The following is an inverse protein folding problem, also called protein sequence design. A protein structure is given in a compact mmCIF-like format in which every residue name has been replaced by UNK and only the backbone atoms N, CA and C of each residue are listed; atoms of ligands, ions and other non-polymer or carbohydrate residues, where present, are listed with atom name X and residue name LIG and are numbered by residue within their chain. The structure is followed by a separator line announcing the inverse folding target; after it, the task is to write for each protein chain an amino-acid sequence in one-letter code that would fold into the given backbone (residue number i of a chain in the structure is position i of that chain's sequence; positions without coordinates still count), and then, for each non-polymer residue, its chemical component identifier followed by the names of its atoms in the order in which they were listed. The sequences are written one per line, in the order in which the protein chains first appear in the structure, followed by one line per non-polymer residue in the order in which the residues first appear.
data_IF_759221884373
#
_entry.id   IF_759221884373
#
_cell.length_a   1.000
_cell.length_b   1.000
_cell.length_c   1.000
_cell.angle_alpha   90.00
_cell.angle_beta   90.00
_cell.angle_gamma   90.00
#
_symmetry.space_group_name_H-M   'P 1'
#
loop_
_entity.id
_entity.type
_entity.pdbx_description
1 polymer ?
#
# COMPACT_ATOMS: atom_id res chain seq x y z
N UNK A 1 -64.91 -14.28 -23.47
CA UNK A 1 -64.49 -12.84 -22.67
C UNK A 1 -63.12 -12.49 -23.56
N UNK A 2 -63.26 -11.96 -24.75
CA UNK A 2 -62.36 -11.87 -25.45
C UNK A 2 -63.19 -10.02 -26.25
N UNK A 3 -62.80 -9.29 -24.80
CA UNK A 3 -63.15 -7.95 -24.82
C UNK A 3 -62.14 -7.32 -26.04
N UNK A 4 -62.00 -6.98 -27.30
CA UNK A 4 -61.19 -6.30 -27.73
C UNK A 4 -61.22 -4.96 -27.25
N UNK A 5 -59.85 -5.07 -26.50
CA UNK A 5 -58.64 -3.83 -25.96
C UNK A 5 -58.85 -3.02 -27.58
N UNK A 6 -59.90 -2.43 -26.94
CA UNK A 6 -59.46 -0.59 -28.26
C UNK A 6 -57.99 -0.51 -28.43
N UNK A 7 -57.34 -1.04 -29.07
CA UNK A 7 -56.02 -0.27 -28.95
C UNK A 7 -56.12 0.92 -29.78
N UNK A 8 -56.45 1.99 -28.59
CA UNK A 8 -56.38 3.45 -29.05
C UNK A 8 -54.82 3.82 -29.87
N UNK A 9 -55.08 4.56 -30.93
CA UNK A 9 -53.42 4.86 -31.19
C UNK A 9 -52.49 5.94 -30.97
N UNK A 10 -53.40 6.51 -29.85
CA UNK A 10 -53.01 7.31 -29.44
C UNK A 10 -52.29 6.96 -28.18
N UNK A 11 -52.53 5.90 -27.26
CA UNK A 11 -51.79 5.22 -26.43
C UNK A 11 -50.41 4.57 -26.95
N UNK A 12 -50.67 3.76 -28.37
CA UNK A 12 -49.36 3.96 -28.81
C UNK A 12 -48.40 4.53 -29.42
N UNK A 13 -48.93 5.79 -29.61
CA UNK A 13 -47.61 6.81 -29.40
C UNK A 13 -47.35 7.23 -28.65
N UNK A 14 -47.96 7.68 -27.49
CA UNK A 14 -47.67 8.21 -25.93
C UNK A 14 -46.73 6.80 -25.29
N UNK A 15 -47.14 5.43 -25.54
CA UNK A 15 -46.24 5.06 -24.74
C UNK A 15 -45.07 4.61 -25.69
N UNK A 16 -44.95 4.60 -27.06
CA UNK A 16 -43.74 4.87 -27.93
C UNK A 16 -42.72 6.63 -27.68
N UNK A 17 -43.50 7.74 -27.53
CA UNK A 17 -43.16 8.59 -27.05
C UNK A 17 -42.21 8.52 -25.49
N UNK A 18 -42.75 8.11 -24.66
CA UNK A 18 -42.56 8.16 -23.39
C UNK A 18 -41.09 6.80 -23.69
N UNK A 19 -41.17 6.16 -24.12
CA UNK A 19 -39.83 5.29 -24.55
C UNK A 19 -38.59 5.78 -25.15
N UNK A 20 -39.07 6.77 -26.23
CA UNK A 20 -38.21 7.51 -27.50
C UNK A 20 -37.36 8.30 -26.41
N UNK A 21 -38.47 9.40 -25.78
CA UNK A 21 -37.80 10.29 -24.36
C UNK A 21 -36.92 9.95 -23.47
N UNK A 22 -37.39 8.47 -22.71
CA UNK A 22 -36.76 7.97 -22.12
C UNK A 22 -35.44 7.33 -22.29
N UNK A 23 -35.28 7.10 -23.56
CA UNK A 23 -34.41 6.46 -24.56
C UNK A 23 -33.21 7.81 -24.64
N UNK A 24 -33.27 8.69 -25.01
CA UNK A 24 -32.88 9.94 -25.33
C UNK A 24 -32.44 10.85 -24.27
N UNK A 25 -33.11 10.36 -22.85
CA UNK A 25 -33.16 11.78 -22.15
C UNK A 25 -31.39 10.71 -21.30
N UNK A 26 -31.37 9.35 -21.52
CA UNK A 26 -30.25 8.82 -20.70
C UNK A 26 -29.08 9.00 -21.84
N UNK A 27 -29.24 8.99 -22.76
CA UNK A 27 -28.20 8.81 -23.74
C UNK A 27 -27.50 10.78 -24.03
N UNK A 28 -28.81 11.52 -23.62
CA UNK A 28 -28.35 13.73 -23.74
C UNK A 28 -27.19 13.40 -22.70
N UNK A 29 -27.69 13.36 -21.20
CA UNK A 29 -27.01 13.80 -20.17
C UNK A 29 -25.47 12.70 -20.16
N UNK A 30 -25.14 12.15 -20.23
CA UNK A 30 -24.19 11.06 -19.97
C UNK A 30 -23.16 11.33 -21.00
N UNK A 31 -23.38 11.34 -22.85
CA UNK A 31 -22.83 11.55 -23.84
C UNK A 31 -22.03 13.36 -23.73
N UNK A 32 -23.18 13.68 -23.52
CA UNK A 32 -23.32 15.28 -23.35
C UNK A 32 -21.88 16.04 -22.64
N UNK A 33 -22.34 15.07 -21.11
CA UNK A 33 -21.34 15.75 -19.89
C UNK A 33 -19.72 14.80 -20.44
N UNK A 34 -19.71 13.93 -20.80
CA UNK A 34 -18.58 13.58 -21.75
C UNK A 34 -17.33 14.16 -22.63
N UNK A 35 -18.48 15.17 -23.44
CA UNK A 35 -18.35 15.76 -24.51
C UNK A 35 -17.74 17.43 -24.26
N UNK A 36 -18.55 17.98 -23.22
CA UNK A 36 -18.12 19.40 -22.77
C UNK A 36 -17.00 19.30 -22.03
N UNK A 37 -16.25 18.36 -21.59
CA UNK A 37 -15.14 18.62 -20.61
C UNK A 37 -13.44 17.48 -20.92
N UNK A 38 -13.46 17.98 -22.20
CA UNK A 38 -11.99 17.19 -23.08
C UNK A 38 -10.28 17.13 -22.15
N UNK A 39 -10.52 17.67 -21.03
CA UNK A 39 -9.16 18.02 -20.14
C UNK A 39 -9.62 16.91 -18.83
N UNK A 40 -10.42 16.98 -18.83
CA UNK A 40 -11.17 15.78 -17.41
C UNK A 40 -11.50 14.47 -17.51
N UNK A 41 -11.22 13.50 -18.55
CA UNK A 41 -11.61 12.86 -18.86
C UNK A 41 -10.33 11.45 -18.52
N UNK A 42 -9.10 11.99 -18.49
CA UNK A 42 -7.73 11.49 -17.69
C UNK A 42 -7.78 11.42 -16.35
N UNK A 43 -8.01 12.55 -15.69
CA UNK A 43 -8.13 12.55 -14.15
C UNK A 43 -9.19 11.88 -13.78
N UNK A 44 -10.38 11.76 -14.46
CA UNK A 44 -11.38 10.96 -13.74
C UNK A 44 -11.39 9.60 -14.07
N UNK A 45 -10.93 9.11 -15.28
CA UNK A 45 -9.98 7.90 -15.31
C UNK A 45 -9.09 7.16 -14.40
N UNK A 46 -7.96 7.92 -14.65
CA UNK A 46 -6.88 7.90 -13.33
C UNK A 46 -7.75 7.91 -11.75
N UNK A 47 -8.72 9.01 -11.53
CA UNK A 47 -9.29 8.46 -10.38
C UNK A 47 -10.12 6.97 -10.15
N UNK A 48 -10.85 6.86 -10.94
CA UNK A 48 -11.03 5.27 -10.97
C UNK A 48 -10.29 4.03 -10.97
N UNK A 49 -8.82 4.24 -11.87
CA UNK A 49 -8.23 3.35 -11.17
C UNK A 49 -7.77 3.11 -9.95
N UNK A 50 -7.25 4.26 -9.90
CA UNK A 50 -6.60 4.68 -8.38
C UNK A 50 -7.96 4.00 -7.01
N UNK A 51 -8.84 4.33 -7.18
CA UNK A 51 -10.29 3.85 -6.45
C UNK A 51 -10.12 2.25 -6.42
N UNK A 52 -9.89 1.53 -7.72
CA UNK A 52 -10.05 -0.31 -7.54
C UNK A 52 -8.32 -0.86 -7.01
N UNK A 53 -7.48 -0.01 -7.14
CA UNK A 53 -6.12 -0.33 -6.53
C UNK A 53 -5.97 -0.07 -5.28
N UNK A 54 -7.01 1.09 -4.38
CA UNK A 54 -6.07 1.02 -3.04
C UNK A 54 -7.99 -0.22 -2.52
N UNK A 55 -8.86 -0.44 -3.47
CA UNK A 55 -9.84 -0.93 -2.87
C UNK A 55 -9.31 -2.40 -2.66
N UNK A 56 -8.57 -2.91 -3.92
CA UNK A 56 -8.67 -4.13 -3.74
C UNK A 56 -6.89 -4.13 -2.82
N UNK A 57 -6.09 -3.38 -3.12
CA UNK A 57 -5.01 -3.24 -1.74
C UNK A 57 -5.87 -3.09 -0.40
N UNK A 58 -7.30 -2.33 0.10
CA UNK A 58 -7.71 -2.57 1.13
C UNK A 58 -8.25 -4.01 1.48
N UNK A 59 -8.72 -4.79 0.82
CA UNK A 59 -9.26 -6.07 0.86
C UNK A 59 -7.64 -7.31 0.96
N UNK A 60 -6.68 -6.93 0.56
CA UNK A 60 -5.72 -8.17 1.00
C UNK A 60 -5.35 -7.54 2.30
N UNK A 61 -5.06 -6.12 2.81
CA UNK A 61 -4.94 -5.89 4.03
C UNK A 61 -5.33 -6.43 5.00
N UNK A 62 -7.34 -6.15 4.80
CA UNK A 62 -8.32 -6.90 5.66
C UNK A 62 -8.27 -8.75 5.70
N UNK A 63 -7.86 -8.72 4.56
CA UNK A 63 -7.47 -10.34 4.95
C UNK A 63 -6.26 -10.75 5.94
N UNK A 64 -4.86 -10.30 5.19
CA UNK A 64 -3.85 -10.54 6.17
C UNK A 64 -3.14 -10.16 7.08
N UNK A 65 -3.92 -9.08 7.62
CA UNK A 65 -3.61 -8.60 9.33
C UNK A 65 -4.40 -9.96 10.40
N UNK A 66 -5.44 -10.26 10.28
CA UNK A 66 -6.07 -11.03 10.83
C UNK A 66 -5.48 -12.61 10.64
N UNK A 67 -5.40 -12.89 9.52
CA UNK A 67 -4.80 -14.21 8.85
C UNK A 67 -3.27 -13.99 9.79
N UNK A 68 -2.53 -13.58 9.40
CA UNK A 68 -1.32 -13.18 10.68
C UNK A 68 -0.85 -13.53 12.19
N UNK A 69 -1.94 -12.60 13.00
CA UNK A 69 -2.08 -12.92 13.63
C UNK A 69 -2.72 -14.36 14.06
N UNK A 70 -4.24 -14.52 13.77
CA UNK A 70 -4.70 -15.93 13.83
C UNK A 70 -3.23 -16.87 13.92
N UNK A 71 -2.59 -16.85 12.64
CA UNK A 71 -1.58 -18.20 12.22
C UNK A 71 -0.60 -18.02 13.68
N UNK A 72 -0.19 -17.02 14.15
CA UNK A 72 0.47 -16.60 14.99
C UNK A 72 0.33 -16.82 16.48
N UNK A 73 -1.33 -17.01 16.97
CA UNK A 73 -1.79 -17.72 17.80
C UNK A 73 -1.91 -18.77 17.75
N UNK A 74 -2.57 -19.44 16.80
CA UNK A 74 -2.65 -20.97 16.62
C UNK A 74 -1.34 -21.40 16.82
N UNK A 75 -0.17 -21.08 16.82
CA UNK A 75 1.49 -21.35 16.62
C UNK A 75 1.83 -21.34 18.24
N UNK A 76 1.03 -20.11 18.99
CA UNK A 76 1.22 -20.22 20.00
C UNK A 76 0.65 -21.07 21.42
N UNK A 77 -0.58 -21.70 20.93
CA UNK A 77 -1.25 -22.71 21.50
C UNK A 77 -1.07 -23.97 21.21
N UNK A 78 0.14 -24.15 20.08
CA UNK A 78 0.42 -25.39 20.30
C UNK A 78 1.92 -25.34 20.61
N UNK A 79 2.49 -24.43 21.04
CA UNK A 79 3.71 -24.53 21.72
C UNK A 79 3.51 -24.49 23.26
N UNK A 80 2.74 -23.90 23.59
CA UNK A 80 2.17 -24.20 25.18
C UNK A 80 1.68 -25.28 25.22
N UNK A 81 0.53 -25.72 24.61
CA UNK A 81 0.22 -27.08 24.49
C UNK A 81 1.55 -28.43 24.89
N UNK A 82 2.49 -27.87 24.29
CA UNK A 82 3.71 -28.68 24.35
C UNK A 82 4.93 -28.59 25.40
N UNK A 83 4.79 -27.44 26.28
CA UNK A 83 4.92 -27.01 27.37
C UNK A 83 4.23 -27.57 28.79
N UNK A 84 3.18 -27.60 28.50
CA UNK A 84 2.44 -28.02 29.58
C UNK A 84 2.15 -29.21 29.33
N UNK A 85 2.35 -30.35 28.39
CA UNK A 85 2.90 -31.73 28.64
C UNK A 85 4.14 -31.75 29.31
N UNK A 86 5.45 -31.44 28.52
CA UNK A 86 6.76 -31.62 29.54
C UNK A 86 6.69 -31.28 30.80
N UNK A 87 5.81 -30.22 31.49
CA UNK A 87 5.99 -30.11 32.82
C UNK A 87 5.06 -31.03 33.33
N UNK A 88 3.97 -31.41 33.13
CA UNK A 88 3.35 -31.90 33.39
C UNK A 88 4.58 -33.70 33.71
N UNK A 89 4.60 -34.47 32.81
CA UNK A 89 5.81 -35.18 32.45
C UNK A 89 7.04 -35.15 33.20
N UNK A 90 7.51 -34.28 33.82
CA UNK A 90 8.20 -33.96 34.51
C UNK A 90 7.76 -33.96 36.21
N UNK A 91 6.94 -33.11 36.35
CA UNK A 91 5.49 -33.24 37.89
C UNK A 91 5.40 -34.62 37.98
N UNK A 92 4.74 -35.53 37.28
CA UNK A 92 4.43 -36.79 37.85
C UNK A 92 6.07 -37.44 38.09
N UNK A 93 7.25 -37.40 37.87
CA UNK A 93 8.28 -38.16 37.96
C UNK A 93 9.13 -37.79 39.17
N UNK A 94 8.30 -36.49 39.61
CA UNK A 94 9.10 -36.22 40.91
C UNK A 94 8.65 -37.46 42.46
N UNK A 95 9.76 -37.00 43.44
CA UNK A 95 9.67 -38.04 44.52
C UNK A 95 8.21 -37.18 45.73
N UNK A 96 7.83 -38.56 46.21
CA UNK A 96 6.78 -37.88 46.89
C UNK A 96 6.77 -37.13 48.21
N UNK A 97 7.80 -37.30 48.31
CA UNK A 97 7.90 -36.38 49.74
C UNK A 97 8.06 -34.65 49.53
N UNK A 98 8.64 -34.44 48.01
CA UNK A 98 8.69 -32.89 47.69
C UNK A 98 7.21 -32.22 47.68
N UNK A 99 6.16 -33.35 47.36
CA UNK A 99 4.60 -32.91 47.44
C UNK A 99 4.00 -32.46 49.23
N UNK A 100 4.82 -33.31 49.91
CA UNK A 100 4.57 -32.91 51.52
C UNK A 100 4.83 -31.57 51.89
N UNK A 101 5.48 -30.41 51.40
CA UNK A 101 5.51 -29.03 51.74
C UNK A 101 4.57 -28.20 51.13
N UNK A 102 4.06 -27.80 52.03
CA UNK A 102 2.77 -27.02 51.61
C UNK A 102 3.24 -26.19 50.71
N UNK A 103 4.06 -25.74 50.16
CA UNK A 103 4.49 -24.76 48.96
C UNK A 103 4.40 -25.45 47.84
N UNK A 104 4.12 -26.77 47.62
CA UNK A 104 4.55 -27.82 46.64
C UNK A 104 3.23 -28.86 46.54
N UNK A 105 2.18 -28.55 47.37
CA UNK A 105 0.91 -28.99 47.04
C UNK A 105 0.93 -29.03 45.89
N UNK A 106 -0.15 -30.23 45.06
CA UNK A 106 -0.38 -30.70 43.91
C UNK A 106 -0.73 -29.70 43.50
N UNK A 107 -2.15 -28.89 44.03
CA UNK A 107 -3.02 -28.19 43.22
C UNK A 107 -2.17 -26.31 43.23
N UNK A 108 -1.17 -26.10 44.22
CA UNK A 108 -0.47 -24.65 44.18
C UNK A 108 0.65 -24.72 42.82
N UNK A 109 1.16 -25.93 42.54
CA UNK A 109 2.01 -26.67 41.63
C UNK A 109 1.37 -26.43 39.96
N UNK A 110 -0.02 -26.70 39.97
CA UNK A 110 -0.72 -27.10 38.70
C UNK A 110 -1.28 -25.49 38.71
N UNK A 111 -1.02 -24.81 40.01
CA UNK A 111 -1.90 -23.26 39.55
C UNK A 111 -1.32 -22.35 39.40
N UNK A 112 -0.08 -22.39 39.75
CA UNK A 112 1.61 -21.73 39.08
C UNK A 112 1.42 -22.17 37.97
N UNK A 113 1.72 -23.24 37.10
CA UNK A 113 2.08 -24.21 36.05
C UNK A 113 0.99 -22.93 34.91
N UNK A 114 -0.33 -23.59 35.47
CA UNK A 114 -1.43 -22.81 34.68
C UNK A 114 -1.61 -21.26 34.23
N UNK A 115 -0.44 -20.60 35.47
CA UNK A 115 -0.50 -19.06 35.77
C UNK A 115 0.55 -18.83 34.65
N UNK A 116 1.74 -19.45 34.70
CA UNK A 116 2.88 -19.33 33.63
C UNK A 116 2.68 -19.81 32.23
N UNK A 117 1.82 -20.76 31.93
CA UNK A 117 1.37 -21.35 30.38
C UNK A 117 0.74 -20.29 30.20
N UNK A 118 -0.23 -19.34 30.61
CA UNK A 118 -0.78 -17.92 30.40
C UNK A 118 -0.33 -17.45 29.85
N UNK A 119 0.94 -17.07 30.76
CA UNK A 119 1.43 -16.01 30.14
C UNK A 119 2.68 -16.22 29.51
N UNK A 120 3.18 -17.08 29.39
CA UNK A 120 3.64 -17.69 28.09
C UNK A 120 3.27 -17.77 26.41
N UNK A 121 1.78 -17.71 26.98
CA UNK A 121 0.94 -18.33 25.59
C UNK A 121 0.56 -16.31 25.34
N UNK A 122 0.49 -15.47 26.10
CA UNK A 122 -0.05 -13.94 25.87
C UNK A 122 1.66 -13.69 24.94
N UNK A 123 2.89 -14.07 25.53
CA UNK A 123 4.38 -13.44 25.27
C UNK A 123 4.10 -13.79 23.73
N UNK A 124 4.22 -15.31 24.00
CA UNK A 124 4.24 -16.02 22.27
C UNK A 124 3.62 -15.12 21.27
N UNK A 125 1.92 -15.09 21.62
CA UNK A 125 0.73 -14.92 20.67
C UNK A 125 1.27 -13.33 20.14
N UNK A 126 1.46 -12.89 21.51
CA UNK A 126 1.35 -11.05 21.01
C UNK A 126 2.59 -10.05 21.11
N UNK A 127 3.75 -10.82 21.58
CA UNK A 127 5.18 -10.43 21.38
C UNK A 127 5.56 -11.07 19.97
N UNK A 128 5.66 -11.83 19.82
CA UNK A 128 5.95 -12.44 18.32
C UNK A 128 5.43 -11.89 17.26
N UNK A 129 4.42 -11.02 17.33
CA UNK A 129 3.22 -10.70 16.15
C UNK A 129 4.07 -9.44 16.03
N UNK A 130 4.31 -8.47 17.03
CA UNK A 130 4.81 -7.26 17.37
C UNK A 130 6.31 -7.36 16.79
N UNK A 131 6.95 -8.58 17.35
CA UNK A 131 8.66 -8.46 17.03
C UNK A 131 8.35 -8.35 15.25
N UNK A 132 7.94 -9.31 15.46
CA UNK A 132 8.23 -9.58 12.98
C UNK A 132 7.40 -8.79 12.69
N UNK A 133 6.81 -7.44 13.49
CA UNK A 133 5.91 -6.28 12.83
C UNK A 133 6.85 -5.80 12.94
N UNK A 134 7.72 -5.15 13.81
CA UNK A 134 8.63 -3.99 13.71
C UNK A 134 9.97 -4.41 13.21
N UNK A 135 10.03 -5.58 12.81
CA UNK A 135 11.30 -6.09 12.04
C UNK A 135 11.30 -6.13 10.76
N UNK A 136 9.92 -5.90 10.36
CA UNK A 136 9.28 -6.66 8.78
C UNK A 136 9.31 -4.88 8.66
N UNK A 137 8.67 -4.07 9.20
CA UNK A 137 8.58 -2.15 9.14
C UNK A 137 10.31 -1.94 9.06
N UNK A 138 10.83 -2.07 9.88
CA UNK A 138 12.15 -1.37 9.95
C UNK A 138 12.95 -1.66 8.63
N UNK A 139 12.89 -3.38 8.13
CA UNK A 139 13.55 -3.55 7.05
C UNK A 139 13.02 -2.80 5.49
N UNK A 140 11.28 -2.60 5.50
CA UNK A 140 11.05 -2.27 4.48
C UNK A 140 11.25 -0.69 4.90
N UNK A 141 11.49 0.16 6.00
CA UNK A 141 11.87 1.47 5.97
C UNK A 141 13.30 1.75 5.48
N UNK A 142 14.15 0.97 5.69
CA UNK A 142 15.90 0.72 5.92
C UNK A 142 15.93 0.67 3.47
N UNK A 143 15.18 -0.20 3.66
CA UNK A 143 15.06 -0.43 1.73
C UNK A 143 15.07 1.34 1.45
N UNK A 144 13.20 1.55 1.74
CA UNK A 144 13.07 2.52 0.81
C UNK A 144 14.03 4.02 1.22
N UNK A 145 14.67 4.42 2.28
CA UNK A 145 15.51 4.74 2.71
C UNK A 145 17.16 4.43 1.70
N UNK A 146 17.15 3.38 1.59
CA UNK A 146 18.13 3.52 0.78
C UNK A 146 18.30 3.85 -0.39
N UNK A 147 16.89 3.94 -1.01
CA UNK A 147 15.99 4.00 -2.21
C UNK A 147 15.92 5.75 -3.02
N UNK A 148 15.84 6.30 -1.93
CA UNK A 148 15.18 7.98 -1.78
C UNK A 148 16.79 8.59 -1.62
N UNK A 149 17.60 8.01 -0.81
CA UNK A 149 19.21 8.17 -0.70
C UNK A 149 20.02 8.54 -1.72
N UNK A 150 19.80 7.12 -2.92
CA UNK A 150 20.46 6.72 -3.97
C UNK A 150 19.78 7.62 -5.05
N UNK A 151 18.70 7.94 -5.06
CA UNK A 151 17.88 8.72 -6.30
C UNK A 151 18.45 10.82 -5.73
N UNK A 152 18.25 10.82 -4.38
CA UNK A 152 18.66 12.53 -4.71
C UNK A 152 20.16 12.31 -4.69
N UNK A 153 21.01 11.15 -4.31
CA UNK A 153 22.69 11.44 -4.97
C UNK A 153 23.31 12.03 -5.98
N UNK A 154 22.26 10.70 -7.08
CA UNK A 154 22.46 11.26 -9.07
C UNK A 154 21.35 12.17 -9.35
N UNK A 155 20.57 12.62 -8.45
CA UNK A 155 19.77 13.76 -8.57
C UNK A 155 20.57 14.99 -8.89
N UNK A 156 21.60 15.19 -7.38
CA UNK A 156 22.46 16.12 -6.87
C UNK A 156 23.78 16.68 -8.22
N UNK A 157 24.55 15.06 -8.16
CA UNK A 157 25.35 14.85 -9.28
C UNK A 157 24.73 15.51 -10.72
N UNK A 158 23.93 15.15 -11.11
CA UNK A 158 22.88 15.70 -12.48
C UNK A 158 23.03 17.26 -12.47
N UNK A 159 22.33 17.89 -11.59
CA UNK A 159 22.21 19.31 -11.23
C UNK A 159 23.77 19.83 -11.11
N UNK A 160 24.73 19.70 -10.75
CA UNK A 160 26.42 20.00 -10.56
C UNK A 160 26.77 19.84 -11.96
N UNK A 161 26.76 19.15 -13.19
CA UNK A 161 27.46 18.74 -14.49
C UNK A 161 26.89 20.04 -15.02
N UNK A 162 25.90 20.14 -14.59
CA UNK A 162 24.69 20.92 -15.70
C UNK A 162 25.17 22.40 -15.19
N UNK A 163 25.70 22.70 -14.22
CA UNK A 163 26.31 24.18 -13.55
C UNK A 163 27.59 24.64 -14.42
N UNK A 164 28.64 23.08 -14.18
CA UNK A 164 29.76 23.57 -15.27
C UNK A 164 29.57 23.96 -17.09
N UNK A 165 28.54 23.26 -17.23
CA UNK A 165 28.31 23.57 -19.25
C UNK A 165 27.62 24.74 -19.28
N UNK A 166 27.67 25.89 -18.64
CA UNK A 166 26.58 27.09 -18.81
C UNK A 166 27.83 28.12 -19.11
N UNK A 167 28.92 28.04 -17.94
CA UNK A 167 30.18 29.49 -18.38
C UNK A 167 31.01 28.98 -19.72
N UNK A 168 31.01 28.20 -20.02
CA UNK A 168 31.91 28.35 -21.41
C UNK A 168 31.02 28.13 -22.43
N UNK A 169 30.12 27.55 -22.92
CA UNK A 169 29.17 28.48 -23.74
C UNK A 169 28.76 30.06 -23.66
N UNK A 170 29.03 30.45 -22.47
CA UNK A 170 28.46 31.87 -22.50
C UNK A 170 29.90 32.54 -22.77
N UNK A 171 31.36 32.26 -22.05
CA UNK A 171 32.24 32.92 -22.66
C UNK A 171 32.71 32.85 -24.36
N UNK A 172 32.85 31.57 -24.84
CA UNK A 172 32.35 31.03 -26.02
C UNK A 172 31.59 31.96 -27.21
N UNK A 173 29.97 32.09 -26.86
CA UNK A 173 29.17 32.78 -26.99
C UNK A 173 29.79 34.66 -27.04
N UNK A 174 30.27 35.05 -26.44
CA UNK A 174 30.63 36.39 -26.13
C UNK A 174 31.73 36.49 -26.60
N UNK A 175 33.03 36.12 -26.84
CA UNK A 175 34.59 35.89 -27.34
C UNK A 175 34.05 35.89 -28.87
N UNK A 176 33.72 34.51 -29.23
CA UNK A 176 33.62 34.45 -31.23
C UNK A 176 33.32 35.60 -31.52
N UNK A 177 32.74 36.39 -31.50
CA UNK A 177 32.40 37.65 -32.47
C UNK A 177 33.66 38.99 -31.82
N UNK A 178 33.72 39.03 -30.55
CA UNK A 178 34.70 40.03 -30.46
C UNK A 178 36.45 39.42 -31.25
N UNK A 179 36.39 38.16 -31.18
CA UNK A 179 37.72 37.91 -31.89
C UNK A 179 37.82 37.51 -33.19
N UNK A 180 36.49 37.30 -34.12
CA UNK A 180 36.34 37.76 -35.28
C UNK A 180 36.21 39.31 -35.65
N UNK A 181 35.75 40.15 -35.15
CA UNK A 181 35.92 41.55 -35.05
C UNK A 181 37.69 42.31 -34.75
N UNK A 182 38.18 41.64 -33.94
CA UNK A 182 39.64 41.82 -34.00
C UNK A 182 40.28 40.81 -34.90
N UNK A 183 40.30 40.35 -36.02
CA UNK A 183 41.31 39.62 -36.55
C UNK A 183 40.84 40.35 -38.02
N UNK A 184 39.71 40.85 -38.21
CA UNK A 184 38.95 41.66 -39.34
C UNK A 184 40.04 43.01 -39.47
N UNK A 185 39.75 43.64 -38.72
CA UNK A 185 40.71 45.11 -38.11
C UNK A 185 42.15 44.58 -38.25
N UNK A 186 42.58 43.74 -37.87
CA UNK A 186 44.47 43.51 -38.15
C UNK A 186 44.66 43.31 -39.72
N UNK A 187 43.54 42.48 -40.45
CA UNK A 187 44.33 42.52 -42.05
C UNK A 187 43.74 44.02 -42.84
N UNK A 188 43.08 44.55 -42.27
CA UNK A 188 42.85 46.02 -43.24
C UNK A 188 44.01 46.82 -42.58
N UNK A 189 44.79 46.68 -41.26
CA UNK A 189 45.79 47.13 -41.02
C UNK A 189 47.17 47.17 -42.10
N UNK A 190 47.28 46.31 -42.79
CA UNK A 190 48.11 45.86 -43.09
C UNK A 190 48.40 46.29 -44.72
N UNK A 191 47.58 46.55 -45.33
CA UNK A 191 47.16 47.29 -46.17
C UNK A 191 47.40 48.86 -46.52
#
# INVERSE_FOLDING_TARGET
MTEQQTLNPIKLVENGAWQLIAAKESDVSIKRLASLKKPEIPTLVLGCLSAIVLDAIGLAVLLSYPARTYFFAVAGCKLIQRLRMLCFERVVHMEIGWFDEPENASGAVGARLSTDAASVRALVGDALGLLVQNISSGVTGLEIAFLVFFALAMAAVGISQTSSFVPDTSKARVLLPLYSRSRSKAYDRFE
#
